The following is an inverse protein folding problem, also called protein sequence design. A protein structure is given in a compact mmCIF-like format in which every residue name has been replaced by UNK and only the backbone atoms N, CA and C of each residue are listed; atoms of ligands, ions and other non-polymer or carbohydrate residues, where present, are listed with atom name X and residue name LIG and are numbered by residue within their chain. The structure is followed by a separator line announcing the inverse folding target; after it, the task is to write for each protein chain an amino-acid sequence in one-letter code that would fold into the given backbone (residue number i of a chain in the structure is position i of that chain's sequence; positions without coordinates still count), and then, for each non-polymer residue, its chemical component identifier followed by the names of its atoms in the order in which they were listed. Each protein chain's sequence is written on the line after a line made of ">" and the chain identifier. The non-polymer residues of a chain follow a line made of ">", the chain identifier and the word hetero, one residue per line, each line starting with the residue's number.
data_IF_342378288831
#
_entry.id   IF_342378288831
#
_cell.length_a   1.000
_cell.length_b   1.000
_cell.length_c   1.000
_cell.angle_alpha   90.00
_cell.angle_beta   90.00
_cell.angle_gamma   90.00
#
_symmetry.space_group_name_H-M   'P 1'
#
loop_
_entity.id
_entity.type
_entity.pdbx_description
1 polymer ?
#
# COMPACT_ATOMS: atom_id res chain seq x y z
N UNK A 1 24.94 -69.02 5.21
CA UNK A 1 24.30 -68.47 5.65
C UNK A 1 24.42 -66.82 6.66
N UNK A 2 25.63 -66.87 7.54
CA UNK A 2 26.11 -65.89 8.07
C UNK A 2 26.88 -64.91 7.34
N UNK A 3 27.54 -65.71 6.24
CA UNK A 3 28.46 -64.36 5.16
C UNK A 3 27.24 -63.69 4.47
N UNK A 4 25.80 -64.08 4.49
CA UNK A 4 25.21 -63.04 3.60
C UNK A 4 24.43 -61.98 4.68
N UNK A 5 24.36 -62.10 5.82
CA UNK A 5 24.28 -61.29 6.98
C UNK A 5 24.57 -60.49 7.22
N UNK A 6 26.36 -60.90 7.36
CA UNK A 6 27.42 -59.90 7.45
C UNK A 6 27.14 -58.76 6.12
N UNK A 7 27.20 -59.39 5.05
CA UNK A 7 27.20 -58.62 3.90
C UNK A 7 26.20 -58.06 3.70
N UNK A 8 24.72 -58.11 4.69
CA UNK A 8 23.45 -56.40 4.34
C UNK A 8 23.90 -55.91 5.39
N UNK A 9 24.20 -56.87 6.79
CA UNK A 9 24.48 -55.39 7.70
C UNK A 9 26.15 -54.75 7.36
N UNK A 10 26.76 -55.36 6.47
CA UNK A 10 28.05 -54.10 6.33
C UNK A 10 27.42 -52.94 4.81
N UNK A 11 26.57 -53.65 4.24
CA UNK A 11 26.04 -52.65 3.38
C UNK A 11 25.03 -51.54 3.83
N UNK A 12 24.24 -52.21 4.65
CA UNK A 12 23.23 -50.78 5.74
C UNK A 12 24.25 -49.86 6.09
N UNK A 13 25.33 -50.58 7.04
CA UNK A 13 26.68 -49.25 7.92
C UNK A 13 27.68 -48.64 6.74
N UNK A 14 27.48 -49.32 5.57
CA UNK A 14 28.07 -48.14 4.48
C UNK A 14 27.49 -46.94 3.69
N UNK A 15 26.14 -47.50 3.77
CA UNK A 15 24.97 -46.78 3.43
C UNK A 15 24.01 -45.69 4.13
N UNK A 16 24.41 -45.93 5.65
CA UNK A 16 23.62 -45.09 6.33
C UNK A 16 25.08 -44.48 6.91
N UNK A 17 26.38 -44.53 7.21
CA UNK A 17 27.13 -43.24 7.42
C UNK A 17 27.66 -43.17 5.77
N UNK A 18 27.25 -43.17 4.48
CA UNK A 18 28.16 -42.15 3.53
C UNK A 18 27.53 -40.97 3.54
N UNK A 19 28.38 -39.85 3.71
CA UNK A 19 28.09 -38.86 4.03
C UNK A 19 27.05 -37.84 3.23
N UNK A 20 25.82 -37.23 2.52
CA UNK A 20 25.30 -36.66 1.60
C UNK A 20 25.95 -35.59 1.43
N UNK A 21 26.82 -36.08 0.26
CA UNK A 21 27.75 -34.69 -0.42
C UNK A 21 26.60 -33.73 -0.82
N UNK A 22 25.72 -32.92 -0.17
CA UNK A 22 24.33 -31.75 -0.73
C UNK A 22 24.88 -30.60 -0.03
N UNK A 23 26.05 -30.69 0.68
CA UNK A 23 26.79 -29.35 1.18
C UNK A 23 27.35 -28.37 -0.32
N UNK A 24 26.77 -27.85 -0.20
CA UNK A 24 27.16 -26.01 -0.70
C UNK A 24 28.45 -25.70 0.08
N UNK A 25 29.71 -25.94 -0.43
CA UNK A 25 30.84 -25.98 -0.01
C UNK A 25 31.65 -24.76 -0.19
N UNK A 26 31.25 -24.19 -1.00
CA UNK A 26 31.60 -22.38 -1.59
C UNK A 26 31.46 -21.67 -0.10
N UNK A 27 32.51 -20.58 0.29
CA UNK A 27 32.85 -19.62 0.83
C UNK A 27 32.96 -18.10 -0.19
N UNK A 28 32.21 -17.33 -0.40
CA UNK A 28 32.35 -16.56 -0.99
C UNK A 28 31.70 -15.34 -0.29
N UNK A 29 32.56 -13.92 -0.57
CA UNK A 29 31.81 -12.66 0.35
C UNK A 29 32.21 -11.17 -1.59
N UNK A 30 30.82 -10.43 -1.00
CA UNK A 30 30.98 -9.37 -2.18
C UNK A 30 32.09 -9.13 -1.99
N UNK A 31 32.99 -8.05 -3.11
CA UNK A 31 34.09 -7.74 -3.72
C UNK A 31 34.77 -8.50 -3.53
N UNK A 32 35.32 -10.03 -2.62
CA UNK A 32 36.55 -10.64 -3.43
C UNK A 32 36.45 -11.60 -4.66
N UNK A 33 37.73 -11.84 -4.99
CA UNK A 33 38.04 -12.98 -6.16
C UNK A 33 37.50 -14.39 -6.18
N UNK A 34 36.57 -14.60 -6.62
CA UNK A 34 36.34 -16.23 -6.99
C UNK A 34 37.58 -16.90 -6.72
N UNK A 35 37.85 -17.81 -5.82
CA UNK A 35 38.69 -18.49 -5.50
C UNK A 35 38.98 -20.58 -6.15
N UNK A 36 37.60 -20.75 -6.42
CA UNK A 36 37.43 -21.84 -7.02
C UNK A 36 36.95 -22.05 -8.54
N UNK A 37 37.10 -23.08 -9.32
CA UNK A 37 37.04 -23.10 -10.43
C UNK A 37 35.71 -22.69 -10.93
N UNK A 38 35.64 -22.67 -12.22
CA UNK A 38 34.60 -21.97 -13.04
C UNK A 38 33.16 -22.67 -12.71
N UNK A 39 32.24 -22.11 -12.27
CA UNK A 39 31.05 -22.41 -11.71
C UNK A 39 30.29 -22.10 -13.05
N UNK A 40 29.57 -23.15 -13.28
CA UNK A 40 28.33 -23.52 -14.15
C UNK A 40 27.14 -24.25 -13.47
N UNK A 41 26.11 -23.35 -13.67
CA UNK A 41 25.04 -24.18 -13.05
C UNK A 41 24.35 -25.25 -13.87
N UNK A 42 23.91 -26.20 -12.64
CA UNK A 42 23.71 -28.01 -13.19
C UNK A 42 22.59 -27.92 -13.30
N UNK A 43 21.31 -27.01 -12.95
CA UNK A 43 20.13 -27.04 -12.98
C UNK A 43 19.61 -25.69 -13.13
N UNK A 44 17.97 -25.36 -13.65
CA UNK A 44 17.74 -24.71 -13.49
C UNK A 44 17.19 -23.73 -12.11
N UNK A 45 17.73 -22.67 -11.57
CA UNK A 45 16.94 -21.97 -10.31
C UNK A 45 16.64 -20.55 -10.43
N UNK A 46 15.50 -20.20 -9.47
CA UNK A 46 15.27 -18.57 -9.15
C UNK A 46 16.50 -17.68 -8.94
N UNK A 47 16.22 -16.59 -9.15
CA UNK A 47 17.43 -15.86 -8.08
C UNK A 47 16.77 -15.25 -7.60
N UNK A 48 16.70 -14.82 -6.00
CA UNK A 48 16.19 -14.59 -4.80
C UNK A 48 16.78 -13.37 -4.74
N UNK A 49 15.85 -12.50 -4.28
CA UNK A 49 16.07 -11.31 -3.99
C UNK A 49 16.66 -10.77 -2.90
N UNK A 50 17.23 -10.30 -1.92
CA UNK A 50 17.75 -10.57 -0.60
C UNK A 50 16.39 -9.33 0.34
N UNK A 51 16.36 -9.98 1.25
CA UNK A 51 15.32 -9.38 2.43
C UNK A 51 15.18 -7.86 2.37
N UNK A 52 16.43 -7.27 2.46
CA UNK A 52 16.71 -5.95 2.62
C UNK A 52 16.05 -4.90 1.14
N UNK A 53 16.32 -6.04 0.29
CA UNK A 53 15.95 -5.26 -1.21
C UNK A 53 14.34 -5.41 -1.13
N UNK A 54 14.02 -6.75 -0.76
CA UNK A 54 12.56 -6.97 -0.85
C UNK A 54 11.77 -5.97 -0.02
N UNK A 55 12.28 -5.82 1.03
CA UNK A 55 11.35 -4.63 2.42
C UNK A 55 11.93 -3.37 1.75
N UNK A 56 12.77 -2.98 1.31
CA UNK A 56 12.28 -1.38 0.51
C UNK A 56 11.57 -1.57 -0.69
N UNK A 57 11.93 -2.18 -1.75
CA UNK A 57 11.07 -2.50 -2.85
C UNK A 57 9.49 -2.66 -2.16
N UNK A 58 9.10 -2.98 -1.37
CA UNK A 58 7.65 -3.12 -0.37
C UNK A 58 7.39 -1.93 -0.07
N UNK A 59 8.05 -1.44 0.56
CA UNK A 59 7.67 -0.20 1.43
C UNK A 59 7.38 0.63 0.13
N UNK A 60 8.54 1.07 -0.98
CA UNK A 60 7.86 1.69 -1.84
C UNK A 60 6.78 1.66 -2.23
N UNK A 61 6.32 0.46 -2.90
CA UNK A 61 5.59 0.25 -3.24
C UNK A 61 3.93 0.54 -2.82
N UNK A 62 3.86 0.57 -1.32
CA UNK A 62 2.97 0.90 -0.39
C UNK A 62 3.17 2.61 -0.12
N UNK A 63 4.30 3.09 -0.08
CA UNK A 63 4.57 4.22 -0.03
C UNK A 63 3.60 5.40 -1.52
N UNK A 64 3.25 4.36 -2.28
CA UNK A 64 2.36 5.05 -3.72
C UNK A 64 1.21 4.55 -3.22
N UNK A 65 0.70 3.63 -1.98
CA UNK A 65 -0.57 3.16 -2.43
C UNK A 65 -1.42 4.01 -2.19
N UNK A 66 -2.77 3.93 -2.98
CA UNK A 66 -3.72 5.03 -2.02
C UNK A 66 -4.82 4.03 -1.84
N UNK A 67 -5.49 4.22 -0.74
CA UNK A 67 -6.62 3.57 0.08
C UNK A 67 -7.98 3.93 -0.78
N UNK A 68 -8.90 2.95 -0.30
CA UNK A 68 -10.08 3.47 -1.26
C UNK A 68 -10.92 3.81 0.01
N UNK A 69 -11.87 4.70 -0.37
CA UNK A 69 -12.96 5.29 0.20
C UNK A 69 -14.41 5.35 -0.38
N UNK A 70 -15.49 5.07 -0.01
CA UNK A 70 -16.63 5.10 -0.65
C UNK A 70 -17.86 6.73 -0.59
N UNK A 71 -17.74 6.84 -1.72
CA UNK A 71 -18.43 7.64 -1.76
C UNK A 71 -19.90 8.08 -1.29
N UNK A 72 -20.92 8.39 -0.11
CA UNK A 72 -22.34 8.12 0.46
C UNK A 72 -22.50 9.23 -0.07
N UNK A 73 -24.04 9.47 -1.10
CA UNK A 73 -24.59 9.85 -1.71
C UNK A 73 -25.99 10.55 -0.84
N UNK A 74 -26.32 9.12 0.11
CA UNK A 74 -27.14 9.74 1.10
C UNK A 74 -26.94 11.06 2.00
N UNK A 75 -25.43 11.06 2.71
CA UNK A 75 -25.09 12.17 3.89
C UNK A 75 -25.44 13.12 2.95
N UNK A 76 -24.90 13.55 1.66
CA UNK A 76 -25.45 15.09 0.92
C UNK A 76 -26.58 15.41 0.78
N UNK A 77 -27.98 14.28 0.31
CA UNK A 77 -28.70 14.91 0.16
C UNK A 77 -29.73 14.32 1.25
N UNK A 78 -29.32 14.01 2.59
CA UNK A 78 -29.95 13.99 3.93
C UNK A 78 -29.49 15.77 4.11
N UNK A 79 -28.45 16.05 4.03
CA UNK A 79 -28.20 17.29 4.82
C UNK A 79 -29.23 18.82 3.74
N UNK A 80 -29.04 18.32 2.28
CA UNK A 80 -29.73 19.18 1.64
C UNK A 80 -31.28 19.36 1.63
N UNK A 81 -32.01 17.66 2.08
CA UNK A 81 -33.12 17.91 1.89
C UNK A 81 -33.11 18.30 3.07
N UNK A 82 -33.07 18.59 4.39
CA UNK A 82 -33.00 18.76 5.78
C UNK A 82 -33.08 20.36 5.72
N UNK A 83 -32.12 21.19 4.87
CA UNK A 83 -31.57 22.31 4.75
C UNK A 83 -33.01 22.86 4.03
N UNK A 84 -33.93 22.22 2.81
CA UNK A 84 -34.89 22.37 2.39
C UNK A 84 -36.44 22.38 3.33
N UNK A 85 -36.45 21.42 4.06
CA UNK A 85 -37.44 21.41 5.19
C UNK A 85 -37.51 22.00 6.00
N UNK A 86 -36.53 22.74 6.50
CA UNK A 86 -35.98 24.20 7.77
C UNK A 86 -36.08 25.18 6.84
N UNK A 87 -36.11 25.31 5.61
CA UNK A 87 -36.09 26.64 4.73
C UNK A 87 -36.60 28.10 5.45
N UNK A 88 -37.63 28.41 5.39
CA UNK A 88 -38.08 29.24 6.75
C UNK A 88 -37.64 29.61 7.90
N UNK A 89 -37.41 28.23 8.92
CA UNK A 89 -36.93 28.48 10.18
C UNK A 89 -35.22 29.30 9.95
N UNK A 90 -34.76 28.55 9.17
CA UNK A 90 -33.08 29.15 8.67
C UNK A 90 -33.28 30.55 8.22
N UNK A 91 -34.21 30.92 7.46
CA UNK A 91 -33.88 32.27 6.90
C UNK A 91 -34.35 33.44 7.52
N UNK A 92 -35.41 32.59 8.55
CA UNK A 92 -35.39 33.83 10.01
C UNK A 92 -34.39 34.41 10.35
N UNK A 93 -33.11 33.43 10.50
CA UNK A 93 -32.36 33.68 11.54
C UNK A 93 -31.01 34.55 11.12
N UNK A 94 -31.45 35.25 9.57
CA UNK A 94 -30.31 35.89 9.03
C UNK A 94 -31.15 37.17 8.47
N UNK A 95 -30.75 38.57 8.01
CA UNK A 95 -30.95 39.42 8.06
C UNK A 95 -31.58 39.57 6.36
N UNK A 96 -31.30 38.87 5.60
CA UNK A 96 -31.10 38.34 4.22
C UNK A 96 -31.21 37.13 3.91
N UNK A 97 -32.17 36.76 2.89
CA UNK A 97 -32.29 35.68 2.21
C UNK A 97 -31.10 35.20 1.45
N UNK A 98 -29.96 36.23 0.91
CA UNK A 98 -28.92 35.69 0.12
C UNK A 98 -27.59 34.99 1.22
N UNK A 99 -27.78 34.77 2.26
CA UNK A 99 -26.88 34.09 2.99
C UNK A 99 -27.52 32.41 2.70
N UNK A 100 -28.54 32.07 2.78
CA UNK A 100 -28.89 30.59 2.36
C UNK A 100 -28.45 30.41 0.89
N UNK A 101 -28.51 30.97 -0.02
CA UNK A 101 -27.64 30.31 -1.04
C UNK A 101 -26.76 30.60 -0.94
N UNK A 102 -25.55 31.02 0.00
CA UNK A 102 -24.25 30.84 -0.43
C UNK A 102 -23.62 30.30 0.46
N UNK A 103 -24.56 29.55 1.72
CA UNK A 103 -24.26 28.84 2.88
C UNK A 103 -24.28 27.79 1.41
N UNK A 104 -25.81 27.18 1.14
CA UNK A 104 -25.60 26.12 -0.32
C UNK A 104 -24.74 25.94 -1.17
N UNK A 105 -24.34 26.92 -1.58
CA UNK A 105 -23.42 26.81 -2.71
C UNK A 105 -22.10 26.17 -1.94
N UNK A 106 -21.44 26.56 -0.95
CA UNK A 106 -20.52 26.19 -0.16
C UNK A 106 -20.14 25.07 0.04
N UNK A 107 -21.41 24.97 1.12
CA UNK A 107 -21.92 23.11 1.46
C UNK A 107 -21.81 21.96 0.27
N UNK A 108 -22.28 22.45 -1.06
CA UNK A 108 -22.17 21.63 -2.05
C UNK A 108 -20.45 21.49 -2.41
N UNK A 109 -19.81 22.94 -2.16
CA UNK A 109 -18.39 22.36 -3.07
C UNK A 109 -17.86 21.66 -1.41
N UNK A 110 -18.10 21.79 -0.24
CA UNK A 110 -17.30 20.97 0.43
C UNK A 110 -17.93 19.37 0.33
N UNK A 111 -18.79 18.95 0.01
CA UNK A 111 -19.55 17.39 -0.34
C UNK A 111 -18.80 17.07 -1.53
N UNK A 112 -18.48 18.36 -2.61
CA UNK A 112 -18.36 17.85 -3.85
C UNK A 112 -16.71 17.17 -3.95
N UNK A 113 -16.14 17.93 -3.07
CA UNK A 113 -14.46 18.23 -2.77
C UNK A 113 -14.33 16.34 -1.55
N UNK A 114 -15.52 17.05 -0.81
CA UNK A 114 -15.47 15.20 0.11
C UNK A 114 -14.94 15.63 1.86
N UNK A 115 -15.83 14.90 2.34
CA UNK A 115 -15.55 15.38 3.92
C UNK A 115 -15.32 13.99 4.38
N UNK A 116 -14.39 14.00 5.13
CA UNK A 116 -13.36 12.61 5.70
C UNK A 116 -13.57 13.06 6.91
N UNK A 117 -13.77 12.14 7.90
CA UNK A 117 -13.42 11.69 9.42
C UNK A 117 -12.33 12.45 10.26
N UNK A 118 -12.15 12.68 11.46
CA UNK A 118 -11.00 13.65 11.90
C UNK A 118 -9.67 12.18 12.02
N UNK A 119 -10.09 11.02 12.42
CA UNK A 119 -9.27 10.02 11.96
C UNK A 119 -8.30 9.23 10.92
N UNK A 120 -9.36 9.75 9.95
CA UNK A 120 -9.27 8.85 8.45
C UNK A 120 -8.08 10.32 7.51
N UNK A 121 -8.61 11.87 8.00
CA UNK A 121 -7.29 12.73 7.89
C UNK A 121 -6.29 12.54 8.69
N UNK A 122 -6.41 12.17 9.98
CA UNK A 122 -4.67 11.83 10.73
C UNK A 122 -4.32 10.32 10.12
N UNK A 123 -4.53 9.38 9.65
CA UNK A 123 -4.47 8.15 9.01
C UNK A 123 -3.39 8.61 7.62
N UNK A 124 -4.37 9.59 6.73
CA UNK A 124 -3.78 9.44 5.78
C UNK A 124 -2.58 10.34 5.46
N UNK A 125 -2.33 11.38 6.79
CA UNK A 125 -1.27 12.25 6.46
C UNK A 125 0.19 11.24 7.28
N UNK A 126 -0.59 10.77 9.00
CA UNK A 126 0.66 9.47 9.01
C UNK A 126 1.16 8.65 7.79
N UNK A 127 0.14 7.69 7.20
CA UNK A 127 0.84 6.99 5.70
C UNK A 127 1.50 7.99 4.82
N UNK A 128 1.11 9.33 4.98
CA UNK A 128 1.97 10.10 3.45
C UNK A 128 1.39 10.36 2.18
N UNK A 129 -0.67 9.30 2.48
CA UNK A 129 -0.95 9.43 1.55
C UNK A 129 -1.46 10.59 0.52
N UNK A 130 -0.90 10.59 -0.63
CA UNK A 130 -0.72 11.91 -1.57
C UNK A 130 -2.46 12.03 -2.25
N UNK A 131 -3.09 11.18 -2.09
CA UNK A 131 -3.86 10.68 -2.81
C UNK A 131 -4.74 9.50 -2.23
N UNK A 132 -6.39 9.92 -2.72
CA UNK A 132 -7.56 8.62 -2.08
C UNK A 132 -8.09 8.39 -3.30
N UNK A 133 -8.59 7.01 -3.52
CA UNK A 133 -9.37 6.19 -4.50
C UNK A 133 -10.78 6.31 -4.28
N UNK A 134 -11.83 7.11 -4.70
CA UNK A 134 -12.81 7.17 -3.93
C UNK A 134 -13.83 6.59 -5.63
N UNK A 135 -14.55 5.64 -4.66
CA UNK A 135 -15.81 5.00 -5.35
C UNK A 135 -16.86 5.62 -5.14
N UNK A 136 -18.04 5.65 -6.31
CA UNK A 136 -19.52 6.33 -6.10
C UNK A 136 -20.19 5.47 -7.04
N UNK A 137 -20.48 4.59 -6.70
CA UNK A 137 -21.43 3.72 -7.68
C UNK A 137 -20.56 2.55 -8.34
N UNK A 138 -20.05 3.02 -9.44
CA UNK A 138 -19.83 2.09 -10.20
C UNK A 138 -18.20 3.19 -10.89
N UNK A 139 -18.40 4.48 -10.95
CA UNK A 139 -17.31 5.34 -11.12
C UNK A 139 -15.84 5.15 -10.01
N UNK A 140 -14.82 5.09 -10.49
CA UNK A 140 -13.64 5.33 -9.47
C UNK A 140 -12.95 6.73 -9.98
N UNK A 141 -12.93 7.84 -9.26
CA UNK A 141 -12.15 9.02 -9.00
C UNK A 141 -10.74 8.65 -8.02
N UNK A 142 -9.95 10.06 -8.31
CA UNK A 142 -8.87 10.11 -7.11
C UNK A 142 -8.81 11.42 -7.09
N UNK A 143 -8.76 11.87 -5.49
CA UNK A 143 -9.09 13.12 -4.93
C UNK A 143 -7.44 13.17 -4.05
N UNK A 144 -7.14 14.16 -4.19
CA UNK A 144 -6.00 14.86 -3.29
C UNK A 144 -6.11 14.90 -2.01
N UNK A 145 -5.32 14.03 -1.09
CA UNK A 145 -5.73 14.17 0.61
C UNK A 145 -5.76 15.64 0.74
N UNK A 146 -5.11 17.07 0.55
CA UNK A 146 -4.84 18.48 0.69
C UNK A 146 -6.34 18.99 0.41
N UNK A 147 -6.81 18.55 -0.56
CA UNK A 147 -8.09 19.13 -1.03
C UNK A 147 -9.54 18.34 -0.19
N UNK A 148 -9.03 17.35 0.20
CA UNK A 148 -10.59 16.88 1.28
C UNK A 148 -10.72 18.27 2.10
N UNK A 149 -11.99 17.56 2.87
CA UNK A 149 -12.34 18.59 4.13
C UNK A 149 -12.59 17.36 5.69
N UNK A 150 -11.68 17.66 6.66
CA UNK A 150 -12.67 17.58 7.80
C UNK A 150 -13.79 18.22 8.14
N UNK A 151 -14.34 18.22 9.11
CA UNK A 151 -15.57 18.55 9.42
C UNK A 151 -15.56 19.83 10.28
N UNK A 152 -14.38 20.14 10.45
CA UNK A 152 -13.69 21.03 11.23
C UNK A 152 -13.10 22.41 10.01
N UNK A 153 -12.57 21.85 9.11
CA UNK A 153 -12.10 22.69 8.38
C UNK A 153 -13.09 23.08 6.92
N UNK A 154 -14.24 22.09 6.84
CA UNK A 154 -15.24 22.59 6.46
C UNK A 154 -16.41 23.08 7.09
N UNK A 155 -16.59 23.57 8.54
CA UNK A 155 -17.15 24.29 9.33
C UNK A 155 -16.49 26.05 8.60
N UNK A 156 -15.11 26.09 9.12
CA UNK A 156 -14.37 26.94 8.56
C UNK A 156 -14.62 27.55 7.50
N UNK A 157 -14.37 26.80 6.55
CA UNK A 157 -14.81 26.94 4.74
C UNK A 157 -16.43 27.63 4.53
N UNK A 158 -17.10 27.30 5.36
CA UNK A 158 -18.28 27.71 4.93
C UNK A 158 -18.97 28.84 5.39
N UNK A 159 -18.21 28.85 6.93
CA UNK A 159 -18.71 30.20 7.56
C UNK A 159 -17.29 31.16 7.88
N UNK A 160 -16.45 31.12 6.98
CA UNK A 160 -15.41 32.41 6.99
C UNK A 160 -15.57 32.95 5.72
N UNK A 161 -16.51 34.02 4.83
CA UNK A 161 -16.28 34.11 4.08
C UNK A 161 -15.08 35.20 2.99
N UNK A 162 -14.99 34.64 1.57
CA UNK A 162 -13.88 35.41 0.87
C UNK A 162 -14.04 36.71 1.31
N UNK A 163 -15.06 37.51 1.40
CA UNK A 163 -15.30 38.42 1.26
C UNK A 163 -16.18 38.73 2.37
N UNK A 164 -15.78 39.73 3.71
CA UNK A 164 -16.04 40.19 4.60
C UNK A 164 -17.39 41.22 4.24
N UNK A 165 -17.27 41.61 2.84
CA UNK A 165 -17.98 43.15 2.81
C UNK A 165 -19.56 42.79 2.53
N UNK A 166 -19.63 41.44 1.92
CA UNK A 166 -21.11 40.82 1.30
C UNK A 166 -21.61 39.93 2.25
N UNK A 167 -20.78 39.32 3.11
CA UNK A 167 -21.31 38.20 4.28
C UNK A 167 -20.71 38.63 5.59
N UNK A 168 -21.12 38.50 6.67
CA UNK A 168 -21.05 38.74 7.84
C UNK A 168 -20.51 37.55 8.38
N UNK A 169 -19.25 37.29 9.19
CA UNK A 169 -19.34 35.54 9.42
C UNK A 169 -20.07 35.96 11.14
N UNK A 170 -19.99 36.67 11.84
CA UNK A 170 -20.53 36.70 13.16
C UNK A 170 -22.16 36.49 13.08
N UNK A 171 -22.63 36.85 11.80
CA UNK A 171 -24.38 36.56 11.02
C UNK A 171 -24.28 34.87 10.50
N UNK A 172 -23.42 34.72 9.94
CA UNK A 172 -23.16 33.40 9.20
C UNK A 172 -23.23 31.93 10.65
N UNK A 173 -22.54 32.41 11.67
CA UNK A 173 -22.44 31.38 12.81
C UNK A 173 -23.42 31.12 13.51
N UNK A 174 -24.43 31.87 13.35
CA UNK A 174 -25.85 31.63 13.67
C UNK A 174 -26.31 30.49 13.07
N UNK A 175 -26.17 30.07 11.71
CA UNK A 175 -26.55 28.57 10.96
C UNK A 175 -25.95 27.45 11.80
N UNK A 176 -27.31 26.28 12.15
CA UNK A 176 -26.76 24.97 12.61
C UNK A 176 -26.06 24.35 11.73
N UNK A 177 -24.78 24.54 11.47
CA UNK A 177 -24.25 23.86 9.81
C UNK A 177 -24.12 22.34 10.50
N UNK A 178 -23.75 22.02 11.98
CA UNK A 178 -23.43 20.83 12.59
C UNK A 178 -24.80 19.63 12.40
N UNK A 179 -25.99 20.33 12.02
CA UNK A 179 -26.89 19.28 11.72
C UNK A 179 -26.98 18.90 10.02
N UNK A 180 -26.12 19.94 9.16
CA UNK A 180 -26.21 19.03 7.86
C UNK A 180 -24.81 19.28 7.53
N UNK A 181 -23.66 18.83 7.91
CA UNK A 181 -22.37 18.62 7.76
C UNK A 181 -21.66 17.34 9.10
N UNK A 182 -21.96 16.22 7.57
CA UNK A 182 -21.10 15.06 8.24
C UNK A 182 -20.29 14.47 7.20
N UNK A 183 -18.84 13.60 7.99
CA UNK A 183 -18.56 13.02 6.91
C UNK A 183 -19.26 11.92 5.78
N UNK A 184 -19.11 12.54 4.45
CA UNK A 184 -19.66 11.69 3.25
C UNK A 184 -18.67 11.29 2.58
N UNK A 185 -17.12 10.71 2.63
CA UNK A 185 -16.19 9.67 2.13
C UNK A 185 -16.23 8.83 3.93
N UNK A 186 -16.42 7.29 2.93
CA UNK A 186 -16.22 6.32 4.16
C UNK A 186 -14.82 5.41 3.94
N UNK A 187 -14.23 5.18 4.71
CA UNK A 187 -12.94 4.55 4.59
C UNK A 187 -13.47 2.97 4.05
N UNK A 188 -12.63 2.42 3.34
CA UNK A 188 -13.20 1.47 2.46
C UNK A 188 -12.23 0.14 2.89
N UNK A 189 -12.29 0.01 4.00
CA UNK A 189 -11.36 -1.20 4.64
C UNK A 189 -11.19 -2.33 3.73
N UNK A 190 -12.09 -3.11 3.70
CA UNK A 190 -12.63 -4.23 2.95
C UNK A 190 -11.50 -4.19 1.87
N UNK A 191 -11.85 -3.32 0.61
CA UNK A 191 -10.83 -2.89 -0.46
C UNK A 191 -9.76 -2.38 -0.25
N UNK A 192 -9.76 -1.71 0.45
CA UNK A 192 -7.93 -1.29 0.84
C UNK A 192 -7.45 -2.59 1.11
N UNK A 193 -8.11 -3.65 1.94
CA UNK A 193 -6.87 -4.32 2.30
C UNK A 193 -6.53 -5.50 1.28
N UNK A 194 -7.99 -5.45 0.71
CA UNK A 194 -7.50 -6.49 -0.48
C UNK A 194 -6.97 -6.19 -1.55
N UNK A 195 -6.66 -4.78 -2.01
CA UNK A 195 -6.25 -4.46 -2.94
C UNK A 195 -4.41 -3.84 -2.84
N UNK A 196 -4.21 -3.93 -1.16
CA UNK A 196 -2.75 -4.15 -0.54
C UNK A 196 -2.24 -5.22 -1.03
N UNK A 197 -3.15 -6.73 -0.49
CA UNK A 197 -3.09 -8.10 -0.70
C UNK A 197 -2.86 -7.85 -1.87
N UNK A 198 -2.95 -7.68 -3.14
CA UNK A 198 -3.13 -8.49 -4.04
C UNK A 198 -1.84 -7.67 -4.62
N UNK A 199 -1.68 -6.52 -4.44
CA UNK A 199 -0.83 -5.75 -4.64
C UNK A 199 0.98 -6.47 -4.20
N UNK A 200 0.91 -7.09 -3.11
CA UNK A 200 1.88 -7.90 -2.41
C UNK A 200 2.02 -8.90 -3.08
N UNK A 201 0.95 -9.58 -3.09
CA UNK A 201 0.85 -11.21 -3.53
C UNK A 201 1.38 -10.96 -5.53
N UNK A 202 1.44 -9.83 -6.01
CA UNK A 202 1.36 -9.49 -7.29
C UNK A 202 3.19 -9.40 -7.22
N UNK A 203 3.66 -9.10 -6.39
CA UNK A 203 5.63 -8.89 -5.95
C UNK A 203 6.07 -9.83 -6.47
N UNK A 204 7.29 -9.36 -7.38
CA UNK A 204 8.15 -10.80 -7.54
C UNK A 204 9.10 -10.56 -6.55
N UNK A 205 9.42 -12.04 -6.03
CA UNK A 205 10.35 -12.01 -5.08
C UNK A 205 11.71 -12.69 -5.64
N UNK A 206 12.01 -12.30 -7.05
CA UNK A 206 13.08 -13.24 -7.76
C UNK A 206 13.10 -11.89 -8.55
N UNK A 207 14.88 -12.10 -9.20
CA UNK A 207 15.23 -10.87 -10.09
C UNK A 207 15.15 -11.80 -11.67
N UNK A 208 14.95 -13.18 -11.67
CA UNK A 208 14.83 -14.11 -13.13
C UNK A 208 15.44 -15.47 -12.11
N UNK A 209 15.54 -16.29 -13.36
CA UNK A 209 16.25 -17.66 -13.38
C UNK A 209 17.34 -17.85 -14.21
N UNK A 210 18.26 -18.42 -13.59
CA UNK A 210 19.70 -18.90 -13.92
C UNK A 210 19.59 -19.93 -14.74
N UNK A 211 19.51 -20.68 -15.95
CA UNK A 211 19.44 -21.27 -16.84
C UNK A 211 20.45 -22.66 -16.29
N UNK A 212 19.88 -23.70 -16.68
CA UNK A 212 21.45 -24.93 -16.65
C UNK A 212 22.48 -24.87 -17.81
N UNK A 213 23.33 -24.83 -17.09
CA UNK A 213 24.37 -24.58 -18.51
C UNK A 213 25.22 -23.15 -18.46
N UNK A 214 24.41 -22.30 -17.94
CA UNK A 214 24.72 -20.73 -17.31
C UNK A 214 26.29 -20.76 -16.80
N UNK A 215 27.26 -19.83 -17.38
CA UNK A 215 28.30 -19.62 -16.05
C UNK A 215 27.61 -18.97 -15.23
N UNK A 216 28.20 -18.63 -13.81
CA UNK A 216 27.60 -18.01 -12.99
C UNK A 216 28.74 -17.09 -12.55
N UNK A 217 30.29 -17.96 -12.38
CA UNK A 217 31.41 -16.99 -11.95
C UNK A 217 32.79 -17.59 -12.84
N UNK A 218 33.49 -16.67 -12.73
CA UNK A 218 35.03 -17.68 -13.28
C UNK A 218 36.02 -17.57 -12.34
N UNK A 219 36.78 -18.61 -12.72
CA UNK A 219 37.86 -18.01 -11.47
C UNK A 219 38.43 -17.09 -11.80
N UNK A 220 38.91 -16.31 -10.51
CA UNK A 220 39.28 -15.11 -10.15
C UNK A 220 38.45 -13.70 -10.45
N UNK A 221 37.34 -13.73 -11.25
CA UNK A 221 36.36 -12.72 -11.56
C UNK A 221 36.36 -12.37 -10.04
N UNK A 222 35.47 -10.96 -9.60
CA UNK A 222 35.06 -10.72 -8.40
C UNK A 222 33.92 -10.88 -8.39
N UNK A 223 33.15 -10.85 -7.02
CA UNK A 223 31.65 -11.80 -6.87
C UNK A 223 31.27 -10.30 -6.61
N UNK A 224 30.81 -9.56 -7.75
CA UNK A 224 30.15 -8.39 -7.32
C UNK A 224 28.55 -9.00 -6.67
N UNK A 225 27.18 -7.65 -6.28
CA UNK A 225 26.54 -7.41 -5.82
C UNK A 225 25.49 -9.09 -6.28
N UNK A 226 25.30 -8.88 -8.18
CA UNK A 226 24.33 -9.30 -8.51
C UNK A 226 24.82 -10.91 -8.49
N UNK A 227 26.40 -11.26 -9.06
CA UNK A 227 26.74 -12.71 -8.47
C UNK A 227 26.42 -12.97 -7.27
N UNK A 228 26.70 -12.31 -6.42
CA UNK A 228 26.36 -12.76 -5.11
C UNK A 228 24.81 -13.20 -4.59
N UNK A 229 23.84 -12.49 -4.97
CA UNK A 229 22.61 -13.37 -5.15
C UNK A 229 22.46 -14.12 -6.14
N UNK A 230 23.02 -14.48 -6.86
CA UNK A 230 23.35 -15.88 -7.77
C UNK A 230 23.35 -16.57 -7.05
N UNK A 231 25.05 -16.88 -6.16
CA UNK A 231 25.68 -17.78 -5.52
C UNK A 231 24.59 -17.97 -4.34
N UNK A 232 24.18 -17.12 -3.48
CA UNK A 232 23.37 -17.32 -2.28
C UNK A 232 21.77 -18.03 -3.00
N UNK A 233 21.10 -17.61 -3.87
CA UNK A 233 20.23 -17.98 -4.47
C UNK A 233 20.37 -20.46 -4.51
N UNK A 234 21.50 -20.28 -5.38
CA UNK A 234 22.38 -21.56 -5.87
C UNK A 234 21.89 -22.44 -4.65
N UNK A 235 22.68 -21.44 -3.49
CA UNK A 235 23.44 -22.75 -1.91
C UNK A 235 21.96 -22.99 -1.37
N UNK A 236 20.91 -22.15 -1.11
CA UNK A 236 19.75 -22.36 -0.79
C UNK A 236 18.17 -23.56 -1.97
N UNK A 237 19.18 -23.16 -3.18
CA UNK A 237 18.49 -24.29 -4.07
C UNK A 237 18.92 -25.86 -3.83
N UNK A 238 20.49 -26.00 -3.32
CA UNK A 238 21.10 -26.89 -2.94
C UNK A 238 20.48 -27.69 -1.72
N UNK A 239 20.28 -26.45 -0.47
CA UNK A 239 19.80 -27.22 0.73
C UNK A 239 18.43 -27.60 0.49
N UNK A 240 17.60 -27.01 -0.56
CA UNK A 240 16.19 -27.83 -0.89
C UNK A 240 16.10 -29.30 -1.63
N UNK A 241 17.08 -29.85 -2.28
CA UNK A 241 17.43 -30.98 -3.08
C UNK A 241 17.94 -31.81 -1.40
#
# INVERSE_FOLDING_TARGET
>A
MYKLLIFIVTVFLIVYFLPRDNEFNYRFDISKPWRYEPLIATFDFPVYKSEATVKREQDSIMASFFPYYRYNRNVEKEAFDGMEANYDLLKSLFPSSEYIPYIKIRLKEVYEAGVVSTDDMENLQKDNAASIRVTEGKRLTHKATDRLFTVKKAYEYVLFPDSTFRYSEHILRKYPLGEYLSPNLIFDEPHTTAAKNELMKNYSLTNGTVQSGQKIIDRGEIVDGQTYEVLESLRTAFEKF
#
